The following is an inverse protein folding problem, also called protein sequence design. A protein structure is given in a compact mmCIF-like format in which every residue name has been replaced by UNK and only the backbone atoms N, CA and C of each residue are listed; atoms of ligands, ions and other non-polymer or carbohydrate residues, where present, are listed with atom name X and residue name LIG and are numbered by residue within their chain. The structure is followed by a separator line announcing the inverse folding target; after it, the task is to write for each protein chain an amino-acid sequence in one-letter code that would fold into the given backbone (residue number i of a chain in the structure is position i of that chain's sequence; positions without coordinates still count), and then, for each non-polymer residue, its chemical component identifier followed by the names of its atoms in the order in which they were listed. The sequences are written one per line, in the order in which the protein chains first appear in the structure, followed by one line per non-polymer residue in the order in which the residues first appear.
data_IF_482602648519
#
_entry.id   IF_482602648519
#
_cell.length_a   1.000
_cell.length_b   1.000
_cell.length_c   1.000
_cell.angle_alpha   90.00
_cell.angle_beta   90.00
_cell.angle_gamma   90.00
#
_symmetry.space_group_name_H-M   'P 1'
#
loop_
_entity.id
_entity.type
_entity.pdbx_description
1 polymer ?
#
# COMPACT_ATOMS: atom_id res chain seq x y z
N UNK A 1 -0.75 -18.85 -9.82
CA UNK A 1 0.41 -18.98 -10.11
C UNK A 1 1.11 -19.66 -8.68
N UNK A 2 2.30 -20.01 -8.93
CA UNK A 2 3.22 -21.21 -8.07
C UNK A 2 3.06 -20.11 -6.74
N UNK A 3 2.85 -20.44 -5.31
CA UNK A 3 2.94 -20.15 -4.23
C UNK A 3 4.57 -19.33 -4.12
N UNK A 4 5.66 -20.09 -4.27
CA UNK A 4 6.93 -19.85 -4.31
C UNK A 4 7.38 -18.54 -5.15
N UNK A 5 6.36 -17.67 -5.82
CA UNK A 5 6.69 -16.86 -6.86
C UNK A 5 5.88 -15.70 -6.36
N UNK A 6 4.65 -15.87 -5.84
CA UNK A 6 4.41 -14.64 -5.01
C UNK A 6 4.83 -14.20 -3.60
N UNK A 7 5.52 -15.18 -2.93
CA UNK A 7 6.19 -15.02 -1.71
C UNK A 7 7.69 -14.12 -2.29
N UNK A 8 8.17 -14.18 -3.53
CA UNK A 8 8.90 -13.28 -3.72
C UNK A 8 8.85 -11.36 -4.05
N UNK A 9 7.52 -11.06 -4.49
CA UNK A 9 6.78 -9.77 -4.46
C UNK A 9 7.16 -9.41 -3.27
N UNK A 10 7.45 -7.58 -3.19
CA UNK A 10 7.41 -7.23 -1.58
C UNK A 10 5.63 -6.85 -1.60
N UNK A 11 5.04 -5.99 -2.17
CA UNK A 11 3.76 -5.60 -2.44
C UNK A 11 2.77 -6.46 -3.34
N UNK A 12 1.74 -6.40 -3.13
CA UNK A 12 0.56 -6.92 -3.68
C UNK A 12 -0.33 -5.59 -3.75
N UNK A 13 -1.33 -5.05 -5.23
CA UNK A 13 -2.29 -4.97 -5.49
C UNK A 13 -3.58 -5.24 -5.45
N UNK A 14 -4.48 -5.40 -5.93
CA UNK A 14 -5.49 -5.34 -6.76
C UNK A 14 -6.49 -4.50 -7.49
N UNK A 15 -6.00 -4.85 -8.73
CA UNK A 15 -6.88 -3.60 -9.72
C UNK A 15 -8.18 -4.36 -10.01
N UNK A 16 -9.12 -3.27 -9.60
CA UNK A 16 -11.26 -3.36 -10.07
C UNK A 16 -11.11 -2.79 -11.10
N UNK A 17 -11.96 -3.06 -11.80
CA UNK A 17 -12.41 -2.27 -13.31
C UNK A 17 -12.93 -1.13 -12.56
N UNK A 18 -13.13 0.16 -12.73
CA UNK A 18 -14.20 0.72 -12.56
C UNK A 18 -15.48 0.82 -12.95
N UNK A 19 -16.62 0.80 -11.93
CA UNK A 19 -17.97 0.06 -12.34
C UNK A 19 -19.32 1.87 -12.60
N UNK A 20 -18.65 2.61 -11.34
CA UNK A 20 -18.90 4.03 -11.44
C UNK A 20 -19.00 4.69 -12.98
N UNK A 21 -20.53 4.70 -13.94
CA UNK A 21 -20.56 5.49 -14.74
C UNK A 21 -20.57 7.02 -14.69
N UNK A 22 -20.37 7.39 -13.81
CA UNK A 22 -19.19 8.78 -13.74
C UNK A 22 -17.79 8.81 -14.02
N UNK A 23 -17.29 8.15 -12.72
CA UNK A 23 -15.51 7.82 -13.19
C UNK A 23 -15.40 7.11 -14.42
N UNK A 24 -15.99 6.28 -14.88
CA UNK A 24 -15.91 5.75 -16.27
C UNK A 24 -16.13 6.49 -17.23
N UNK A 25 -17.06 7.42 -17.51
CA UNK A 25 -17.11 8.67 -17.70
C UNK A 25 -16.13 9.10 -18.45
N UNK A 26 -15.49 9.98 -17.14
CA UNK A 26 -14.34 10.61 -16.85
C UNK A 26 -13.31 10.32 -17.06
N UNK A 27 -13.23 8.93 -17.37
CA UNK A 27 -11.55 8.76 -17.71
C UNK A 27 -12.00 8.31 -19.42
N UNK A 28 -12.81 8.13 -19.87
CA UNK A 28 -13.25 8.29 -21.54
C UNK A 28 -12.51 9.51 -21.84
N UNK A 29 -13.28 10.57 -21.54
CA UNK A 29 -13.18 11.80 -21.81
C UNK A 29 -11.93 12.05 -21.68
N UNK A 30 -10.87 11.78 -20.57
CA UNK A 30 -9.45 12.20 -20.21
C UNK A 30 -8.62 11.20 -21.45
N UNK A 31 -9.04 10.57 -21.93
CA UNK A 31 -8.15 9.40 -22.61
C UNK A 31 -7.93 9.86 -24.31
N UNK A 32 -10.01 11.07 -24.11
CA UNK A 32 -9.88 11.27 -25.53
C UNK A 32 -8.92 13.08 -25.79
N UNK A 33 -8.92 13.37 -24.59
CA UNK A 33 -8.35 15.05 -24.17
C UNK A 33 -6.96 14.31 -24.83
N UNK A 34 -6.31 13.38 -24.03
CA UNK A 34 -4.99 12.93 -24.47
C UNK A 34 -4.44 12.92 -25.74
N UNK A 35 -5.45 11.88 -26.25
CA UNK A 35 -5.55 11.74 -27.67
C UNK A 35 -5.82 12.80 -28.68
N UNK A 36 -6.17 13.54 -28.34
CA UNK A 36 -6.53 14.65 -29.41
C UNK A 36 -5.42 15.77 -29.03
N UNK A 37 -4.22 15.47 -28.43
CA UNK A 37 -3.38 16.18 -28.36
C UNK A 37 -3.88 17.86 -27.64
N UNK A 38 -4.70 17.74 -26.51
CA UNK A 38 -5.30 19.22 -25.87
C UNK A 38 -4.04 19.79 -24.98
N UNK A 39 -3.75 20.53 -25.40
CA UNK A 39 -2.94 21.39 -25.29
C UNK A 39 -2.53 22.13 -22.95
N UNK A 40 -4.08 22.25 -23.06
CA UNK A 40 -4.44 22.30 -21.61
C UNK A 40 -4.50 20.96 -21.02
N UNK A 41 -5.01 20.14 -21.40
CA UNK A 41 -4.80 18.83 -20.78
C UNK A 41 -3.27 18.55 -20.37
N UNK A 42 -2.17 18.60 -21.45
CA UNK A 42 -1.16 17.76 -21.20
C UNK A 42 -0.32 18.83 -19.77
N UNK A 43 -0.67 20.31 -20.52
CA UNK A 43 0.53 21.04 -19.08
C UNK A 43 -0.33 21.02 -18.26
N UNK A 44 -1.93 20.88 -17.96
CA UNK A 44 -2.01 20.42 -16.36
C UNK A 44 -1.76 19.32 -15.74
N UNK A 45 -1.48 18.32 -16.05
CA UNK A 45 -1.28 16.81 -16.01
C UNK A 45 0.11 16.61 -15.76
N UNK A 46 1.11 17.52 -16.91
CA UNK A 46 2.48 17.48 -16.67
C UNK A 46 2.55 18.27 -15.13
N UNK A 47 1.94 19.10 -14.90
CA UNK A 47 2.43 20.41 -13.26
C UNK A 47 2.32 19.60 -12.34
N UNK A 48 0.86 18.78 -12.56
CA UNK A 48 1.25 17.68 -11.32
C UNK A 48 1.81 16.49 -11.18
N UNK A 49 2.47 16.25 -12.49
CA UNK A 49 3.65 14.80 -12.49
C UNK A 49 4.72 15.37 -12.06
N UNK A 50 5.12 16.73 -12.24
CA UNK A 50 6.10 17.65 -11.93
C UNK A 50 6.17 17.64 -10.14
N UNK A 51 4.64 18.05 -9.51
CA UNK A 51 4.35 17.66 -7.89
C UNK A 51 4.58 16.61 -7.53
N UNK A 52 4.21 15.27 -8.05
CA UNK A 52 4.38 14.11 -7.60
C UNK A 52 5.88 13.62 -7.52
N UNK A 53 6.45 13.91 -8.78
CA UNK A 53 8.22 13.70 -8.52
C UNK A 53 9.11 14.72 -7.58
N UNK A 54 8.67 16.18 -7.55
CA UNK A 54 9.42 16.38 -6.23
C UNK A 54 8.74 16.05 -4.85
N UNK A 55 7.47 15.81 -4.73
CA UNK A 55 7.51 14.83 -3.40
C UNK A 55 7.99 13.57 -3.68
N UNK A 56 8.40 13.02 -4.54
CA UNK A 56 8.97 11.19 -4.77
C UNK A 56 10.50 11.79 -3.80
N UNK A 57 10.90 12.65 -4.89
CA UNK A 57 12.86 13.03 -4.70
C UNK A 57 12.68 13.59 -2.96
N UNK A 58 12.27 14.63 -2.55
CA UNK A 58 11.73 14.40 -0.87
C UNK A 58 12.04 13.56 -0.37
N UNK A 59 10.82 12.55 -0.26
CA UNK A 59 10.84 11.12 0.42
C UNK A 59 11.97 10.40 0.51
N UNK A 60 12.79 9.88 -0.90
CA UNK A 60 13.83 9.46 -0.89
C UNK A 60 15.00 10.04 -0.07
N UNK A 61 14.99 11.25 0.19
CA UNK A 61 15.89 12.11 0.99
C UNK A 61 15.39 11.79 1.82
N UNK A 62 14.92 11.87 2.18
CA UNK A 62 14.49 11.79 4.20
C UNK A 62 14.46 10.27 4.58
N UNK A 63 14.19 9.47 3.64
CA UNK A 63 13.65 7.70 4.01
C UNK A 63 14.69 7.59 5.01
N UNK A 64 16.18 7.63 4.90
CA UNK A 64 17.20 7.46 6.29
C UNK A 64 16.38 7.76 7.45
N UNK A 65 16.15 8.82 7.36
CA UNK A 65 15.89 9.91 8.75
C UNK A 65 14.59 9.26 9.11
N UNK A 66 14.03 8.61 8.60
CA UNK A 66 12.40 8.10 9.23
C UNK A 66 12.91 6.78 10.58
N UNK A 67 12.32 7.58 11.59
CA UNK A 67 12.56 6.36 12.81
C UNK A 67 11.49 5.52 12.74
N UNK A 68 12.46 4.48 13.65
CA UNK A 68 11.20 3.30 13.89
C UNK A 68 11.32 3.22 15.70
N UNK A 69 10.46 3.68 15.89
CA UNK A 69 10.38 3.53 17.46
C UNK A 69 10.08 2.54 17.63
N UNK A 70 10.49 1.66 19.34
CA UNK A 70 10.35 -0.12 19.07
C UNK A 70 9.26 -0.59 19.21
N UNK A 71 8.08 0.39 19.88
CA UNK A 71 6.88 -0.28 19.90
C UNK A 71 5.94 -0.41 18.52
N UNK A 72 6.90 0.33 17.30
CA UNK A 72 5.93 0.25 16.13
C UNK A 72 6.71 -1.48 15.33
N UNK A 73 8.21 -1.97 16.11
CA UNK A 73 8.29 -2.68 15.54
C UNK A 73 7.74 -4.04 16.25
N UNK A 74 7.24 -4.05 17.57
CA UNK A 74 7.01 -4.97 17.99
C UNK A 74 5.47 -4.69 17.89
N UNK A 75 4.91 -3.86 17.50
CA UNK A 75 3.49 -3.98 16.45
C UNK A 75 3.57 -4.88 15.58
N UNK A 76 4.45 -4.21 14.58
CA UNK A 76 4.42 -5.04 13.25
C UNK A 76 5.00 -6.73 13.69
N UNK A 77 5.43 -6.67 14.44
CA UNK A 77 5.89 -8.45 14.68
C UNK A 77 4.87 -9.33 15.63
N UNK A 78 4.09 -8.38 15.77
CA UNK A 78 2.98 -9.36 16.90
C UNK A 78 2.12 -9.59 15.94
N UNK A 79 1.45 -8.72 14.72
CA UNK A 79 0.72 -8.42 14.05
C UNK A 79 0.58 -9.26 12.81
N UNK A 80 2.07 -9.50 12.36
CA UNK A 80 2.67 -11.18 11.30
C UNK A 80 2.61 -12.15 11.82
N UNK A 81 2.64 -12.37 13.22
CA UNK A 81 3.00 -13.66 13.89
C UNK A 81 1.72 -13.98 14.16
N UNK A 82 1.20 -12.83 14.70
CA UNK A 82 -0.61 -13.52 14.99
C UNK A 82 -1.39 -13.80 12.90
N UNK A 83 -0.92 -13.32 12.21
CA UNK A 83 -1.29 -13.65 11.05
C UNK A 83 -0.42 -15.32 10.51
N UNK A 84 0.30 -15.62 11.07
CA UNK A 84 0.72 -16.77 11.25
C UNK A 84 1.79 -16.77 9.86
N UNK A 85 2.13 -15.60 9.57
CA UNK A 85 3.15 -15.59 7.92
C UNK A 85 4.35 -16.11 8.28
N UNK A 86 4.92 -17.50 7.57
CA UNK A 86 6.31 -17.72 7.54
C UNK A 86 7.43 -17.00 7.03
N UNK A 87 8.41 -16.91 8.24
CA UNK A 87 9.54 -16.01 8.10
C UNK A 87 9.32 -14.95 8.22
N UNK A 88 10.60 -14.18 8.18
CA UNK A 88 10.47 -13.09 8.68
C UNK A 88 10.77 -11.78 7.46
N UNK A 89 10.26 -12.34 6.04
CA UNK A 89 10.09 -11.49 4.94
C UNK A 89 8.82 -10.63 5.17
N UNK A 90 7.66 -10.86 5.25
CA UNK A 90 6.39 -10.27 5.90
C UNK A 90 7.01 -8.61 6.81
N UNK A 91 7.53 -8.85 7.95
CA UNK A 91 8.48 -8.12 8.80
C UNK A 91 8.88 -6.95 8.30
N UNK A 92 9.85 -7.48 7.57
CA UNK A 92 10.64 -6.39 7.07
C UNK A 92 10.14 -5.85 5.79
N UNK A 93 9.25 -6.11 5.18
CA UNK A 93 8.32 -5.77 4.21
C UNK A 93 7.32 -4.69 4.47
N UNK A 94 6.90 -4.76 5.55
CA UNK A 94 5.89 -4.11 6.13
C UNK A 94 6.56 -3.00 6.64
N UNK A 95 8.10 -2.96 7.16
CA UNK A 95 8.24 -2.09 8.39
C UNK A 95 9.29 -1.38 7.10
N UNK A 96 9.76 -2.05 5.85
CA UNK A 96 10.15 -1.08 4.44
C UNK A 96 9.16 -0.32 4.42
N UNK A 97 7.73 -0.64 3.78
CA UNK A 97 6.86 -0.04 3.34
C UNK A 97 5.86 1.29 3.99
N UNK A 98 5.79 0.72 5.39
CA UNK A 98 5.90 1.94 7.00
C UNK A 98 6.90 2.70 6.51
N UNK A 99 8.15 2.64 6.50
CA UNK A 99 9.11 3.94 6.92
C UNK A 99 9.20 4.92 5.61
N UNK A 100 8.33 4.32 4.18
CA UNK A 100 8.22 4.74 2.41
C UNK A 100 7.51 5.63 2.80
N UNK A 101 6.22 4.96 2.93
CA UNK A 101 5.17 5.60 3.81
C UNK A 101 5.11 7.04 4.31
N UNK A 102 5.84 7.24 5.78
CA UNK A 102 6.13 8.05 6.56
C UNK A 102 6.80 9.32 5.63
N UNK A 103 7.79 8.89 4.98
CA UNK A 103 8.63 9.38 4.11
C UNK A 103 8.02 10.61 2.98
N UNK A 104 6.99 9.33 2.76
CA UNK A 104 5.75 10.02 1.80
C UNK A 104 4.95 11.18 2.32
N UNK A 105 4.58 11.28 3.23
CA UNK A 105 3.93 11.76 4.20
C UNK A 105 4.90 12.80 4.77
N UNK A 106 5.89 12.98 4.71
CA UNK A 106 6.62 13.74 5.81
C UNK A 106 7.05 13.85 7.02
N UNK A 107 6.24 12.85 7.91
CA UNK A 107 6.43 12.74 8.97
C UNK A 107 7.63 11.56 9.82
N UNK A 108 8.51 11.82 10.73
CA UNK A 108 9.40 11.63 10.99
C UNK A 108 9.80 10.19 11.49
N UNK A 109 8.06 9.86 11.85
CA UNK A 109 8.16 7.76 12.44
C UNK A 109 6.59 7.84 11.37
N UNK A 110 6.42 6.07 11.00
CA UNK A 110 4.94 6.06 10.77
C UNK A 110 3.93 6.45 11.55
N UNK A 111 2.77 6.59 11.10
CA UNK A 111 1.91 6.80 11.93
C UNK A 111 0.84 5.43 11.60
N UNK A 112 -0.46 5.59 12.44
CA UNK A 112 -1.52 4.11 12.41
C UNK A 112 -1.56 4.31 10.88
N UNK A 113 -1.69 4.94 9.75
CA UNK A 113 -2.41 5.02 8.71
C UNK A 113 -1.12 4.23 7.77
N UNK A 114 -0.11 4.69 8.26
CA UNK A 114 1.36 4.14 7.11
C UNK A 114 1.09 2.43 7.73
N UNK A 115 1.35 2.13 9.10
CA UNK A 115 1.08 0.90 8.99
C UNK A 115 0.03 0.16 8.56
N UNK A 116 -1.31 0.87 8.53
CA UNK A 116 -2.52 0.16 7.54
C UNK A 116 -2.04 -0.11 6.87
N UNK A 117 -1.79 0.86 5.68
CA UNK A 117 -1.45 0.40 4.44
C UNK A 117 -0.37 -0.31 4.42
N UNK A 118 0.66 -0.48 5.25
CA UNK A 118 2.24 -1.42 4.85
C UNK A 118 1.95 -2.73 4.96
N UNK A 119 0.88 -2.81 5.99
CA UNK A 119 -0.04 -4.16 6.10
C UNK A 119 -1.05 -5.13 4.78
N UNK A 120 -1.60 -3.86 4.42
CA UNK A 120 -2.52 -4.24 3.39
C UNK A 120 -1.63 -4.47 2.06
N UNK A 121 -0.64 -3.53 1.74
CA UNK A 121 0.20 -4.07 0.87
C UNK A 121 1.05 -5.13 0.44
N UNK A 122 1.47 -5.27 2.08
CA UNK A 122 2.86 -6.08 2.30
C UNK A 122 2.31 -7.77 2.29
N UNK A 123 1.26 -8.09 2.70
CA UNK A 123 0.61 -9.29 3.31
C UNK A 123 -0.10 -9.90 2.79
N UNK A 124 -1.40 -9.78 2.00
CA UNK A 124 -2.07 -10.16 1.09
C UNK A 124 -1.68 -11.39 0.68
N UNK A 125 -0.93 -11.59 -0.23
CA UNK A 125 0.14 -12.57 -0.80
C UNK A 125 0.13 -13.65 -0.21
N UNK A 126 0.89 -13.40 1.34
CA UNK A 126 1.86 -14.11 2.26
C UNK A 126 0.59 -14.58 3.15
N UNK A 127 -0.65 -14.42 3.20
CA UNK A 127 -1.36 -15.33 4.25
C UNK A 127 -1.85 -16.52 3.00
N UNK A 128 -1.70 -17.35 4.04
CA UNK A 128 -2.58 -19.01 3.33
C UNK A 128 -4.07 -18.97 3.34
N UNK A 129 -4.50 -18.56 2.40
CA UNK A 129 -5.63 -19.24 1.92
C UNK A 129 -5.99 -21.01 2.29
N UNK A 130 -7.21 -20.78 3.35
CA UNK A 130 -7.29 -22.18 3.57
C UNK A 130 -8.51 -23.04 2.23
N UNK A 131 -7.95 -23.71 2.12
CA UNK A 131 -8.82 -24.29 0.83
C UNK A 131 -9.87 -24.43 1.04
N UNK A 132 -10.79 -24.36 1.95
CA UNK A 132 -11.92 -24.55 1.86
C UNK A 132 -12.68 -23.02 2.38
N UNK A 133 -11.86 -21.97 2.37
CA UNK A 133 -12.27 -21.14 2.49
C UNK A 133 -11.84 -20.13 1.23
N UNK A 134 -13.12 -19.03 0.87
CA UNK A 134 -13.13 -18.03 -0.45
C UNK A 134 -11.79 -17.13 0.26
N UNK A 135 -11.27 -16.64 -1.16
CA UNK A 135 -10.02 -15.58 -1.11
C UNK A 135 -10.68 -14.12 -0.47
N UNK A 136 -11.58 -14.57 -0.16
CA UNK A 136 -12.05 -13.05 0.56
C UNK A 136 -11.77 -13.09 2.20
N UNK A 137 -11.43 -14.56 2.76
CA UNK A 137 -11.04 -14.68 3.89
C UNK A 137 -9.94 -14.06 4.23
N UNK A 138 -8.53 -14.03 4.05
CA UNK A 138 -7.62 -13.56 4.32
C UNK A 138 -7.57 -11.99 4.15
N UNK A 139 -8.35 -11.43 3.55
CA UNK A 139 -7.87 -9.70 4.30
C UNK A 139 -9.47 -9.14 5.04
N UNK A 140 -10.27 -9.98 5.48
CA UNK A 140 -11.30 -10.13 6.24
C UNK A 140 -10.72 -10.74 8.03
N UNK A 141 -9.74 -11.77 7.28
CA UNK A 141 -8.70 -11.72 8.83
C UNK A 141 -7.41 -10.66 9.00
N UNK A 142 -6.66 -10.12 8.00
CA UNK A 142 -5.95 -9.22 8.09
C UNK A 142 -7.02 -7.74 8.79
N UNK A 143 -8.03 -7.22 8.36
CA UNK A 143 -8.98 -6.09 8.98
C UNK A 143 -9.32 -6.43 10.26
N UNK A 144 -9.53 -7.61 10.65
CA UNK A 144 -10.07 -8.22 12.47
C UNK A 144 -8.75 -8.31 13.48
N UNK A 145 -7.49 -8.42 12.13
CA UNK A 145 -6.36 -9.02 13.47
C UNK A 145 -6.06 -7.04 13.39
N UNK A 146 -5.63 -6.27 12.48
CA UNK A 146 -5.65 -5.10 12.44
C UNK A 146 -5.87 -4.41 13.41
N UNK A 147 -8.05 -4.53 13.54
CA UNK A 147 -8.32 -3.71 14.40
C UNK A 147 -8.34 -4.11 15.63
N UNK A 148 -7.86 -5.59 16.34
CA UNK A 148 -7.46 -5.50 17.88
C UNK A 148 -6.05 -4.96 17.96
N UNK A 149 -5.08 -4.75 17.21
CA UNK A 149 -4.05 -4.00 17.52
C UNK A 149 -4.31 -2.56 17.51
N UNK A 150 -5.57 -2.14 17.00
CA UNK A 150 -6.27 -0.84 17.15
C UNK A 150 -5.60 0.16 15.99
N UNK A 151 -5.13 -0.69 14.87
CA UNK A 151 -4.95 -0.38 13.61
C UNK A 151 -6.00 -0.49 12.50
N UNK A 152 -6.74 0.54 12.08
CA UNK A 152 -7.54 1.02 11.68
C UNK A 152 -7.99 0.91 10.08
N UNK A 153 -8.64 0.87 9.30
CA UNK A 153 -8.72 1.17 7.75
C UNK A 153 -8.48 2.82 7.09
N UNK A 154 -7.76 3.58 6.37
CA UNK A 154 -8.02 4.53 6.22
C UNK A 154 -9.12 4.57 5.42
N UNK A 155 -10.20 5.72 5.81
CA UNK A 155 -11.28 6.00 5.58
C UNK A 155 -11.56 6.17 4.08
#
# INVERSE_FOLDING_TARGET
MRPQLLDRFGLCVEISGERDVGFRKAIVERVLLFEGEDAGFREKWDRKDEELRARLVAARAALPGVELPGEILESIVAVVAELGVAGHRGDITVLKTAKALAAIKGIPSPDEECLSDAFRLALPHRLKEDPFEETASGRKRLDGVLARFGVHPAG
#
